data_IF_892943890836
#
_entry.id   IF_892943890836
#
_cell.length_a   1.000
_cell.length_b   1.000
_cell.length_c   1.000
_cell.angle_alpha   90.00
_cell.angle_beta   90.00
_cell.angle_gamma   90.00
#
_symmetry.space_group_name_H-M   'P 1'
#
loop_
_entity.id
_entity.type
_entity.pdbx_description
1 polymer ?
#
# COMPACT_ATOMS: atom_id res chain seq x y z
N UNK A 1 9.65 0.57 -7.20
CA UNK A 1 11.01 1.19 -6.31
C UNK A 1 11.23 2.16 -5.68
N UNK A 2 11.85 2.85 -6.59
CA UNK A 2 12.12 4.61 -6.38
C UNK A 2 10.94 5.45 -5.80
N UNK A 3 9.79 5.61 -6.09
CA UNK A 3 9.07 6.00 -5.84
C UNK A 3 7.98 5.62 -4.74
N UNK A 4 8.11 4.45 -4.27
CA UNK A 4 7.75 3.56 -3.18
C UNK A 4 8.77 3.76 -1.81
N UNK A 5 9.97 4.04 -2.58
CA UNK A 5 10.86 3.98 -1.26
C UNK A 5 10.74 5.44 -1.23
N UNK A 6 10.43 6.62 -2.36
CA UNK A 6 10.50 8.13 -1.63
C UNK A 6 9.23 8.47 -1.20
N UNK A 7 7.98 7.29 -0.60
CA UNK A 7 6.89 7.63 0.10
C UNK A 7 7.13 6.93 1.45
N UNK A 8 7.93 5.95 1.67
CA UNK A 8 8.10 5.06 2.51
C UNK A 8 8.94 5.79 3.82
N UNK A 9 9.90 6.37 3.16
CA UNK A 9 11.44 6.71 3.32
C UNK A 9 11.33 8.24 3.83
N UNK A 10 11.01 8.83 3.06
CA UNK A 10 11.22 10.18 2.85
C UNK A 10 12.16 11.09 2.46
N UNK A 11 13.41 9.70 2.35
CA UNK A 11 14.95 10.16 2.05
C UNK A 11 15.15 9.23 0.56
N UNK A 12 15.80 10.04 -0.29
CA UNK A 12 16.37 9.93 -1.16
C UNK A 12 17.81 9.10 -1.18
N UNK A 13 18.33 8.92 0.41
CA UNK A 13 19.91 8.56 0.38
C UNK A 13 19.83 7.08 -0.17
N UNK A 14 18.87 6.08 0.05
CA UNK A 14 18.81 4.87 0.11
C UNK A 14 18.15 4.56 -1.53
N UNK A 15 18.19 5.75 -2.51
CA UNK A 15 17.94 4.89 -3.61
C UNK A 15 19.01 4.62 -4.19
N UNK A 16 19.75 3.76 -3.58
CA UNK A 16 21.32 3.10 -3.76
C UNK A 16 21.24 2.40 -4.99
N UNK A 17 20.28 1.30 -5.69
CA UNK A 17 20.21 0.20 -6.71
C UNK A 17 19.86 1.31 -8.32
N UNK A 18 20.05 2.73 -8.06
CA UNK A 18 19.87 4.08 -9.63
C UNK A 18 20.56 4.75 -9.39
N UNK A 19 21.73 5.28 -9.62
CA UNK A 19 22.53 6.19 -9.50
C UNK A 19 22.39 7.25 -10.00
N UNK A 20 21.01 8.03 -9.92
CA UNK A 20 20.31 9.24 -10.42
C UNK A 20 20.83 10.21 -10.38
N UNK A 21 21.35 11.11 -10.73
CA UNK A 21 22.06 12.06 -10.75
C UNK A 21 20.94 13.58 -10.02
N UNK A 22 21.64 14.44 -9.42
CA UNK A 22 20.68 15.31 -8.59
C UNK A 22 19.51 15.76 -9.18
N UNK A 23 19.56 16.31 -10.63
CA UNK A 23 18.44 16.68 -11.71
C UNK A 23 17.33 15.52 -11.77
N UNK A 24 18.04 14.54 -12.27
CA UNK A 24 16.76 13.24 -12.43
C UNK A 24 16.47 12.77 -10.53
N UNK A 25 16.79 13.18 -9.85
CA UNK A 25 16.41 12.85 -8.41
C UNK A 25 15.09 13.95 -8.73
N UNK A 26 15.40 15.71 -8.60
CA UNK A 26 14.31 16.69 -8.15
C UNK A 26 13.61 16.17 -9.73
N UNK A 27 13.32 16.60 -10.69
CA UNK A 27 12.33 15.23 -11.03
C UNK A 27 11.39 14.53 -10.96
N UNK A 28 12.52 13.82 -10.33
CA UNK A 28 11.46 12.18 -9.99
C UNK A 28 10.55 12.86 -8.72
N UNK A 29 11.33 13.47 -7.75
CA UNK A 29 10.12 14.43 -6.70
C UNK A 29 9.06 14.72 -6.94
N UNK A 30 9.45 15.87 -7.94
CA UNK A 30 8.73 16.66 -8.71
C UNK A 30 7.24 15.94 -9.24
N UNK A 31 8.05 14.81 -10.22
CA UNK A 31 7.00 14.03 -10.89
C UNK A 31 5.55 13.24 -9.92
N UNK A 32 6.49 12.98 -8.88
CA UNK A 32 5.78 11.67 -7.76
C UNK A 32 4.69 13.10 -7.08
N UNK A 33 4.91 14.03 -6.58
CA UNK A 33 4.44 14.97 -6.16
C UNK A 33 3.25 15.45 -6.94
N UNK A 34 3.12 15.77 -8.13
CA UNK A 34 2.08 16.12 -8.93
C UNK A 34 1.37 15.11 -9.80
N UNK A 35 1.81 13.86 -9.11
CA UNK A 35 0.98 12.38 -9.82
C UNK A 35 -0.51 12.23 -8.95
N UNK A 36 -1.31 12.16 -9.85
CA UNK A 36 -2.66 11.78 -9.19
C UNK A 36 -2.35 10.56 -8.51
N UNK A 37 -2.92 10.30 -7.03
CA UNK A 37 -3.16 9.28 -6.04
C UNK A 37 -3.39 8.12 -7.25
N UNK A 38 -4.43 8.10 -7.91
CA UNK A 38 -5.42 6.40 -9.02
C UNK A 38 -3.70 6.12 -9.92
N UNK A 39 -3.38 7.09 -10.28
CA UNK A 39 -1.41 6.62 -11.53
C UNK A 39 -0.76 6.06 -10.51
N UNK A 40 -0.52 6.76 -9.27
CA UNK A 40 0.27 6.10 -8.60
C UNK A 40 0.09 5.14 -7.81
N UNK A 41 -0.99 4.67 -7.34
CA UNK A 41 -1.19 3.19 -6.68
C UNK A 41 -1.16 2.67 -7.72
N UNK A 42 -2.05 2.62 -9.42
CA UNK A 42 -1.95 1.69 -9.96
C UNK A 42 -0.59 1.33 -10.55
N UNK A 43 0.05 2.43 -10.78
CA UNK A 43 1.73 2.15 -11.14
C UNK A 43 2.41 1.14 -9.93
N UNK A 44 2.09 1.62 -8.82
CA UNK A 44 2.92 0.67 -7.14
C UNK A 44 2.38 -0.64 -7.04
N UNK A 45 1.19 -0.60 -7.54
CA UNK A 45 0.52 -2.39 -7.03
C UNK A 45 0.39 -3.07 -8.24
N UNK A 46 0.97 -3.00 -9.44
CA UNK A 46 0.88 -3.62 -10.77
C UNK A 46 1.21 -4.70 -10.16
N UNK A 47 0.40 -6.30 -10.38
CA UNK A 47 1.11 -7.08 -9.94
C UNK A 47 1.88 -7.56 -8.83
N UNK A 48 1.30 -6.92 -7.71
CA UNK A 48 1.52 -7.22 -6.75
C UNK A 48 0.68 -7.14 -5.41
N UNK A 49 -0.53 -7.02 -6.38
CA UNK A 49 -1.58 -7.10 -5.60
C UNK A 49 -2.72 -8.60 -5.86
N UNK A 50 -2.78 -9.57 -4.86
CA UNK A 50 -4.32 -10.44 -4.85
C UNK A 50 -5.01 -10.26 -4.11
N UNK A 51 -6.48 -10.17 -4.56
CA UNK A 51 -7.38 -9.85 -3.31
C UNK A 51 -7.91 -11.68 -3.30
N UNK A 52 -8.68 -11.76 -2.22
CA UNK A 52 -8.20 -13.29 -1.57
C UNK A 52 -9.83 -13.14 -0.25
N UNK A 53 -10.39 -14.21 0.01
CA UNK A 53 -10.84 -13.98 1.20
C UNK A 53 -10.99 -14.93 2.17
N UNK A 54 -11.39 -14.12 3.54
CA UNK A 54 -11.10 -15.09 4.88
C UNK A 54 -12.23 -16.24 5.29
N UNK A 55 -11.39 -17.32 5.58
CA UNK A 55 -12.79 -18.61 6.02
C UNK A 55 -13.95 -17.67 6.80
N UNK A 56 -14.08 -16.54 7.27
CA UNK A 56 -14.53 -16.03 8.64
C UNK A 56 -14.36 -14.79 9.35
N UNK A 57 -15.18 -13.71 9.38
CA UNK A 57 -14.99 -12.78 10.25
C UNK A 57 -14.11 -12.15 10.54
N UNK A 58 -14.28 -13.76 12.08
CA UNK A 58 -12.86 -13.33 12.91
C UNK A 58 -11.32 -13.37 12.62
N UNK A 59 -11.31 -14.39 11.46
CA UNK A 59 -10.18 -14.71 10.56
C UNK A 59 -9.62 -13.52 9.76
N UNK A 60 -10.78 -12.76 9.85
CA UNK A 60 -10.31 -11.59 8.94
C UNK A 60 -10.19 -10.50 9.62
N UNK A 61 -10.26 -10.45 10.90
CA UNK A 61 -9.99 -9.72 11.88
C UNK A 61 -8.39 -9.09 12.27
N UNK A 62 -7.86 -10.43 11.48
CA UNK A 62 -6.36 -10.64 11.76
C UNK A 62 -5.53 -9.88 11.14
N UNK A 63 -5.93 -9.21 10.25
CA UNK A 63 -5.44 -8.21 9.04
C UNK A 63 -5.72 -6.99 8.67
N UNK A 64 -6.16 -6.18 9.87
CA UNK A 64 -6.57 -5.23 10.03
C UNK A 64 -4.93 -4.10 9.30
N UNK A 65 -5.06 -3.64 8.81
CA UNK A 65 -3.97 -2.63 8.31
C UNK A 65 -3.33 -1.86 9.44
N UNK A 66 -2.03 -2.18 9.83
CA UNK A 66 -1.42 -0.83 10.45
C UNK A 66 -2.05 0.69 10.32
N UNK A 67 -2.19 0.93 9.32
CA UNK A 67 -2.24 2.45 9.32
C UNK A 67 -3.35 2.28 9.63
N UNK A 68 -4.56 1.41 10.01
CA UNK A 68 -5.87 1.81 10.22
C UNK A 68 -6.25 2.82 11.50
N UNK A 69 -5.27 2.98 12.89
CA UNK A 69 -5.42 3.85 13.75
C UNK A 69 -5.01 5.60 13.27
N UNK A 70 -3.93 5.34 12.49
CA UNK A 70 -3.24 6.63 11.97
C UNK A 70 -4.50 7.58 10.75
N UNK A 71 -5.18 6.64 10.08
CA UNK A 71 -6.19 6.90 9.00
C UNK A 71 -7.70 7.62 9.81
N UNK A 72 -7.55 7.41 11.54
CA UNK A 72 -8.89 7.64 11.89
C UNK A 72 -9.99 6.35 11.56
N UNK A 73 -9.71 5.80 10.90
CA UNK A 73 -10.66 4.14 10.98
C UNK A 73 -10.87 3.28 11.87
N UNK A 74 -12.02 3.05 11.93
CA UNK A 74 -12.15 1.80 12.63
C UNK A 74 -11.91 0.33 12.83
N UNK A 75 -11.03 -0.66 13.69
CA UNK A 75 -10.84 -1.74 13.31
C UNK A 75 -11.51 -3.20 12.85
N UNK A 76 -12.82 -2.62 12.41
CA UNK A 76 -13.33 -3.86 12.45
C UNK A 76 -14.40 -3.43 10.74
N UNK A 77 -14.55 -3.91 9.89
CA UNK A 77 -15.40 -3.90 9.33
C UNK A 77 -15.35 -3.46 7.45
N UNK A 78 -14.01 -3.36 7.55
CA UNK A 78 -13.59 -2.82 6.15
C UNK A 78 -12.23 -3.88 5.16
N UNK A 79 -11.80 -3.14 4.42
CA UNK A 79 -10.76 -4.39 3.43
C UNK A 79 -9.39 -4.67 4.93
N UNK A 80 -9.24 -5.76 4.77
CA UNK A 80 -7.95 -6.70 5.10
C UNK A 80 -7.12 -6.24 4.73
N UNK A 81 -5.64 -5.87 5.22
CA UNK A 81 -4.01 -5.99 4.29
C UNK A 81 -3.20 -6.94 4.95
N UNK A 82 -2.99 -8.22 4.00
CA UNK A 82 -1.36 -8.51 4.02
C UNK A 82 -0.27 -7.88 3.39
N UNK A 83 0.62 -7.15 4.33
CA UNK A 83 1.76 -7.01 3.40
C UNK A 83 2.93 -7.91 3.63
N UNK A 84 3.48 -8.79 2.49
CA UNK A 84 4.40 -9.97 2.70
C UNK A 84 5.56 -9.97 1.73
N UNK A 85 6.74 -10.03 2.01
CA UNK A 85 7.76 -10.28 1.07
C UNK A 85 7.54 -11.55 -0.17
N UNK A 86 6.81 -12.71 0.16
CA UNK A 86 5.98 -13.62 -0.63
C UNK A 86 4.92 -13.92 -0.39
N UNK A 87 3.92 -12.85 -1.13
CA UNK A 87 2.52 -13.05 -1.13
C UNK A 87 1.66 -14.35 -1.42
N UNK A 88 1.97 -14.82 -1.98
CA UNK A 88 1.87 -16.22 -2.60
C UNK A 88 1.92 -17.54 -1.10
N UNK A 89 2.90 -17.25 -0.70
CA UNK A 89 3.29 -18.23 0.60
C UNK A 89 2.31 -17.63 1.82
N UNK A 90 2.47 -16.46 1.78
CA UNK A 90 1.99 -16.28 3.32
C UNK A 90 0.04 -16.17 3.21
N UNK A 91 -0.49 -15.70 2.30
CA UNK A 91 -1.83 -15.82 1.71
C UNK A 91 -2.20 -17.55 1.65
N UNK A 92 -1.61 -18.34 1.31
CA UNK A 92 -1.46 -19.99 1.69
C UNK A 92 -1.41 -20.11 3.29
N UNK A 93 -0.64 -20.24 4.21
CA UNK A 93 -0.22 -19.48 5.29
C UNK A 93 -1.32 -19.20 6.44
N UNK A 94 -1.70 -18.28 5.86
CA UNK A 94 -3.30 -17.73 5.94
C UNK A 94 -4.50 -18.29 5.97
N UNK A 95 -4.13 -19.24 5.08
CA UNK A 95 -5.34 -20.14 4.43
C UNK A 95 -6.60 -19.22 3.89
N UNK A 96 -5.92 -18.24 3.25
CA UNK A 96 -7.02 -16.98 2.35
C UNK A 96 -7.23 -17.92 0.80
N UNK A 97 -8.32 -17.97 0.91
CA UNK A 97 -9.09 -18.26 -1.01
C UNK A 97 -8.72 -17.38 -1.87
N UNK A 98 -8.47 -17.77 -2.81
CA UNK A 98 -8.61 -16.62 -3.81
C UNK A 98 -9.90 -15.93 -4.61
N UNK A 99 -10.17 -15.03 -4.74
CA UNK A 99 -11.02 -14.18 -4.64
C UNK A 99 -11.30 -12.84 -5.63
N UNK A 100 -11.57 -12.56 -6.46
CA UNK A 100 -11.31 -11.19 -7.47
C UNK A 100 -12.68 -10.35 -6.39
N UNK A 101 -13.42 -11.03 -5.62
CA UNK A 101 -14.18 -9.87 -4.95
C UNK A 101 -14.00 -9.91 -3.20
N UNK A 102 -12.75 -10.48 -3.01
CA UNK A 102 -11.95 -10.93 -1.87
C UNK A 102 -12.09 -9.82 -0.76
N UNK A 103 -12.33 -10.52 1.06
CA UNK A 103 -12.30 -9.09 1.74
C UNK A 103 -10.55 -8.45 2.11
N UNK A 104 -9.98 -9.04 1.95
CA UNK A 104 -8.25 -8.97 2.24
C UNK A 104 -7.63 -8.90 0.78
N UNK A 105 -6.68 -7.37 0.62
CA UNK A 105 -6.12 -7.37 -0.28
C UNK A 105 -4.33 -8.06 0.47
N UNK A 106 -3.90 -9.16 -0.12
CA UNK A 106 -2.48 -9.29 -0.07
C UNK A 106 -1.41 -8.57 -1.09
N UNK A 107 -0.47 -7.83 -0.52
CA UNK A 107 0.10 -6.93 -1.22
C UNK A 107 1.84 -7.59 -1.24
N UNK A 108 2.41 -8.13 -2.18
CA UNK A 108 3.82 -8.32 -2.07
C UNK A 108 4.82 -6.61 -2.21
N UNK A 109 5.45 -7.16 -0.78
CA UNK A 109 6.21 -5.95 -0.29
C UNK A 109 6.81 -6.14 0.81
N UNK A 110 7.96 -5.69 0.94
CA UNK A 110 8.99 -5.09 2.12
C UNK A 110 7.98 -4.42 3.53
N UNK A 111 8.54 -4.63 4.80
CA UNK A 111 8.04 -3.93 5.85
C UNK A 111 8.72 -2.17 5.80
N UNK A 112 9.38 -1.89 5.60
CA UNK A 112 9.90 -0.16 4.85
C UNK A 112 8.56 -0.10 4.66
N UNK A 113 7.71 -0.58 3.54
CA UNK A 113 7.13 0.08 2.50
C UNK A 113 5.73 -0.10 2.87
N UNK A 114 5.54 -1.29 4.05
CA UNK A 114 4.17 -1.32 4.48
C UNK A 114 2.98 -0.83 4.54
N UNK A 115 3.17 0.71 5.05
CA UNK A 115 2.27 1.77 5.41
C UNK A 115 2.00 2.25 4.12
N UNK A 116 2.81 2.57 3.18
CA UNK A 116 2.33 3.17 2.18
C UNK A 116 1.61 1.94 1.44
N UNK A 117 2.35 0.84 1.30
CA UNK A 117 1.21 -0.09 0.54
C UNK A 117 -0.02 -0.53 0.88
N UNK A 118 -0.23 -0.42 2.45
CA UNK A 118 -1.71 -0.47 3.02
C UNK A 118 -2.19 1.00 2.33
N UNK A 119 -1.77 2.02 2.54
CA UNK A 119 -2.32 3.09 2.04
C UNK A 119 -3.38 2.93 0.53
N UNK A 120 -2.46 2.81 -0.45
CA UNK A 120 -2.35 2.68 -1.67
C UNK A 120 -3.34 1.13 -1.75
N UNK A 121 -3.81 -0.05 -1.42
CA UNK A 121 -4.37 -0.75 -1.02
C UNK A 121 -5.49 -0.42 -0.49
N UNK A 122 -6.03 0.46 0.15
CA UNK A 122 -7.32 1.26 0.91
C UNK A 122 -7.30 1.83 0.04
N UNK A 123 -7.01 2.59 -0.80
CA UNK A 123 -7.24 3.46 -1.97
C UNK A 123 -8.10 2.92 -2.71
N UNK A 124 -7.13 1.95 -3.33
CA UNK A 124 -7.84 0.92 -4.51
C UNK A 124 -9.05 0.24 -4.58
N UNK A 125 -8.64 -0.45 -3.31
CA UNK A 125 -9.44 -1.96 -3.01
C UNK A 125 -10.69 -1.50 -1.72
N UNK A 126 -10.31 -0.55 -0.89
CA UNK A 126 -11.61 -0.30 0.22
C UNK A 126 -12.70 0.59 -0.04
N UNK A 127 -13.35 0.61 0.89
CA UNK A 127 -14.64 1.47 1.02
C UNK A 127 -14.58 2.43 0.78
N UNK A 128 -15.54 3.65 0.49
CA UNK A 128 -15.53 4.67 0.49
C UNK A 128 -14.55 5.61 0.94
N UNK A 129 -14.78 5.01 2.38
CA UNK A 129 -14.51 5.72 3.34
C UNK A 129 -12.95 5.31 3.82
N UNK A 130 -12.57 4.18 3.49
CA UNK A 130 -11.09 4.14 3.42
C UNK A 130 -10.25 4.14 2.14
N UNK A 131 -11.01 4.45 1.66
CA UNK A 131 -10.29 5.81 0.03
C UNK A 131 -10.58 6.90 0.23
N UNK A 132 -11.24 7.57 0.85
CA UNK A 132 -10.85 8.59 1.23
C UNK A 132 -9.85 9.03 2.30
N UNK A 133 -9.96 8.32 3.61
CA UNK A 133 -8.48 8.21 4.48
C UNK A 133 -7.52 8.21 4.23
N UNK A 134 -7.37 6.87 2.75
CA UNK A 134 -6.28 6.53 2.12
C UNK A 134 -5.78 8.22 1.20
N UNK A 135 -6.31 8.61 0.42
CA UNK A 135 -6.02 9.38 -0.29
C UNK A 135 -6.04 10.88 0.34
N UNK A 136 -6.00 11.37 1.63
CA UNK A 136 -5.79 12.19 2.56
C UNK A 136 -4.21 11.93 3.44
N UNK A 137 -3.96 10.69 3.39
CA UNK A 137 -2.92 9.99 3.77
C UNK A 137 -1.87 10.43 2.89
N UNK A 138 -2.05 9.74 1.32
CA UNK A 138 -0.89 9.38 0.40
C UNK A 138 -0.61 11.08 -0.06
N UNK A 139 -1.53 11.87 -0.23
CA UNK A 139 -1.27 12.81 -0.78
C UNK A 139 -0.94 14.48 0.48
N UNK A 140 -0.87 13.90 1.50
CA UNK A 140 -0.19 14.49 2.72
C UNK A 140 1.32 13.64 2.36
N UNK A 141 1.76 12.81 2.30
CA UNK A 141 3.00 11.75 1.96
C UNK A 141 3.57 12.18 0.96
N UNK A 142 2.86 12.69 -0.19
CA UNK A 142 3.37 13.46 -1.33
C UNK A 142 3.85 14.51 -1.45
N UNK A 143 3.34 15.49 -0.23
CA UNK A 143 3.80 16.52 -0.18
C UNK A 143 5.26 16.30 0.09
N UNK A 144 5.61 15.21 1.48
CA UNK A 144 6.67 15.93 2.54
C UNK A 144 7.92 14.76 2.00
N UNK A 145 7.68 14.48 0.29
CA UNK A 145 9.01 13.88 -0.55
C UNK A 145 9.79 15.52 -0.66
#
# INVERSE_FOLDING_TARGET
MAALDLLATKKTSDLTNAALSSTERSRLKQRIRSMDVGALAGQILRGRVSLRRAASDEAKNRFVAALTSELGLSAGGGLGILVAHDASRAARRARLGLDDSGDIAVVEGDEVHQKVLEALALYMYGDARECSAATHWIASAQQHI
#
